data_IF_386494973632
#
_entry.id   IF_386494973632
#
_cell.length_a   1.000
_cell.length_b   1.000
_cell.length_c   1.000
_cell.angle_alpha   90.00
_cell.angle_beta   90.00
_cell.angle_gamma   90.00
#
_symmetry.space_group_name_H-M   'P 1'
#
loop_
_entity.id
_entity.type
_entity.pdbx_description
1 polymer ?
#
# COMPACT_ATOMS: atom_id res chain seq x y z
N UNK A 1 -32.76 18.56 24.86
CA UNK A 1 -32.25 18.97 24.37
C UNK A 1 -32.87 19.57 22.70
N UNK A 2 -32.11 20.17 22.48
CA UNK A 2 -32.60 20.85 20.93
C UNK A 2 -32.27 20.06 19.81
N UNK A 3 -33.37 20.05 19.16
CA UNK A 3 -33.14 19.71 17.78
C UNK A 3 -32.09 19.57 17.10
N UNK A 4 -31.06 20.90 16.79
CA UNK A 4 -30.15 21.51 16.76
C UNK A 4 -29.26 19.78 16.93
N UNK A 5 -28.99 19.82 18.15
CA UNK A 5 -27.94 18.99 19.11
C UNK A 5 -28.49 17.34 18.55
N UNK A 6 -29.51 17.30 18.56
CA UNK A 6 -29.46 16.00 17.89
C UNK A 6 -29.24 15.38 16.37
N UNK A 7 -29.38 16.43 15.85
CA UNK A 7 -28.54 16.61 13.89
C UNK A 7 -27.49 15.92 14.10
N UNK A 8 -26.49 17.36 15.31
CA UNK A 8 -25.51 17.17 15.01
C UNK A 8 -24.52 15.44 15.49
N UNK A 9 -25.58 14.99 16.47
CA UNK A 9 -25.50 13.76 17.00
C UNK A 9 -25.09 12.57 15.81
N UNK A 10 -26.52 12.84 15.11
CA UNK A 10 -26.34 11.93 13.83
C UNK A 10 -25.92 12.15 12.78
N UNK A 11 -25.28 13.35 12.68
CA UNK A 11 -23.88 13.42 11.58
C UNK A 11 -22.42 12.85 12.55
N UNK A 12 -22.26 13.18 13.63
CA UNK A 12 -21.21 12.50 13.91
C UNK A 12 -21.52 11.09 13.54
N UNK A 13 -22.26 10.27 14.20
CA UNK A 13 -22.37 8.77 14.12
C UNK A 13 -22.23 8.41 12.81
N UNK A 14 -22.96 9.37 11.53
CA UNK A 14 -22.49 8.94 10.18
C UNK A 14 -21.18 8.42 9.73
N UNK A 15 -20.65 10.06 10.18
CA UNK A 15 -19.50 10.22 9.73
C UNK A 15 -18.19 9.15 10.38
N UNK A 16 -18.42 8.61 11.60
CA UNK A 16 -17.87 7.52 12.44
C UNK A 16 -18.13 6.06 11.14
N UNK A 17 -19.38 6.16 10.98
CA UNK A 17 -19.13 4.93 10.22
C UNK A 17 -18.44 4.96 8.99
N UNK A 18 -18.77 6.07 8.48
CA UNK A 18 -18.22 6.36 6.97
C UNK A 18 -16.31 6.00 7.60
N UNK A 19 -15.88 6.33 8.41
CA UNK A 19 -14.48 6.05 8.77
C UNK A 19 -14.28 4.46 9.14
N UNK A 20 -15.49 3.91 9.77
CA UNK A 20 -14.76 2.65 9.93
C UNK A 20 -15.26 1.80 8.66
N UNK A 21 -15.44 2.08 7.77
CA UNK A 21 -15.78 1.38 6.43
C UNK A 21 -14.36 1.71 5.71
N UNK A 22 -14.11 3.00 5.95
CA UNK A 22 -11.98 3.59 5.19
C UNK A 22 -11.66 2.89 6.04
N UNK A 23 -11.76 2.25 7.54
CA UNK A 23 -10.47 1.06 8.32
C UNK A 23 -10.42 -0.20 6.85
N UNK A 24 -11.71 -0.68 6.97
CA UNK A 24 -11.71 -2.09 6.75
C UNK A 24 -11.10 -1.97 4.81
N UNK A 25 -11.68 -1.11 4.37
CA UNK A 25 -10.88 -0.60 2.80
C UNK A 25 -8.92 -0.43 3.22
N UNK A 26 -8.80 0.19 4.31
CA UNK A 26 -7.69 0.52 4.48
C UNK A 26 -6.64 -0.90 4.88
N UNK A 27 -6.90 -1.99 5.87
CA UNK A 27 -7.06 -3.15 5.88
C UNK A 27 -6.44 -4.23 4.59
N UNK A 28 -8.23 -4.15 4.02
CA UNK A 28 -8.04 -4.66 2.85
C UNK A 28 -6.66 -4.95 2.11
N UNK A 29 -6.47 -3.80 1.79
CA UNK A 29 -5.79 -3.06 1.06
C UNK A 29 -4.21 -3.73 1.25
N UNK A 30 -3.83 -3.39 2.95
CA UNK A 30 -2.48 -3.73 2.56
C UNK A 30 -2.59 -5.12 3.29
N UNK A 31 -3.95 -6.35 3.52
CA UNK A 31 -3.71 -7.61 3.30
C UNK A 31 -3.11 -7.92 1.39
N UNK A 32 -3.54 -7.29 0.79
CA UNK A 32 -3.57 -7.63 -0.60
C UNK A 32 -2.04 -7.27 -1.09
N UNK A 33 -1.45 -6.26 -0.60
CA UNK A 33 -0.09 -5.98 -0.66
C UNK A 33 0.84 -6.97 0.11
N UNK A 34 0.51 -7.73 1.25
CA UNK A 34 1.02 -9.08 1.73
C UNK A 34 1.12 -9.86 1.01
N UNK A 35 -0.57 -10.41 0.41
CA UNK A 35 -0.50 -11.35 -0.69
C UNK A 35 0.77 -10.99 -1.55
N UNK A 36 0.63 -10.06 -2.50
CA UNK A 36 1.37 -9.71 -3.74
C UNK A 36 2.64 -9.71 -3.12
N UNK A 37 3.05 -9.32 -2.00
CA UNK A 37 4.42 -9.37 -1.88
C UNK A 37 5.02 -10.54 -1.78
N UNK A 38 4.39 -11.15 -0.61
CA UNK A 38 4.68 -13.14 -0.55
C UNK A 38 4.76 -13.49 -2.32
N UNK A 39 4.08 -13.53 -3.22
CA UNK A 39 4.02 -14.00 -4.89
C UNK A 39 5.15 -13.38 -4.81
N UNK A 40 5.59 -11.98 -5.15
CA UNK A 40 7.07 -11.36 -5.79
C UNK A 40 7.90 -11.96 -4.94
N UNK A 41 7.94 -11.82 -4.05
CA UNK A 41 9.47 -12.70 -2.60
C UNK A 41 9.87 -14.64 -3.22
N UNK A 42 8.83 -15.09 -3.42
CA UNK A 42 8.99 -16.03 -3.82
C UNK A 42 9.52 -16.42 -5.50
N UNK A 43 9.07 -15.51 -6.31
CA UNK A 43 9.83 -15.27 -7.86
C UNK A 43 10.93 -15.15 -7.81
N UNK A 44 11.39 -13.97 -6.86
CA UNK A 44 12.78 -13.24 -6.78
C UNK A 44 13.95 -14.22 -6.35
N UNK A 45 13.50 -14.86 -5.31
CA UNK A 45 14.39 -15.93 -4.64
C UNK A 45 14.28 -17.13 -5.27
N UNK A 46 13.11 -17.63 -5.99
CA UNK A 46 13.00 -18.94 -6.75
C UNK A 46 14.12 -18.77 -8.00
N UNK A 47 14.13 -17.94 -8.99
CA UNK A 47 14.50 -17.49 -9.93
C UNK A 47 15.96 -17.43 -9.32
N UNK A 48 16.51 -16.35 -8.74
CA UNK A 48 17.84 -16.27 -8.47
C UNK A 48 18.63 -17.94 -7.90
N UNK A 49 18.09 -18.45 -6.78
CA UNK A 49 18.61 -19.91 -6.69
C UNK A 49 18.44 -20.68 -8.03
N UNK A 50 17.55 -20.46 -8.74
CA UNK A 50 17.63 -21.74 -10.87
C UNK A 50 18.12 -20.88 -11.00
N UNK A 51 18.83 -19.62 -11.41
CA UNK A 51 19.84 -18.81 -12.63
C UNK A 51 21.34 -19.27 -11.72
N UNK A 52 21.35 -19.20 -10.50
CA UNK A 52 22.59 -19.36 -10.07
C UNK A 52 22.78 -21.07 -10.12
N UNK A 53 22.26 -22.14 -10.48
CA UNK A 53 22.78 -23.29 -10.16
C UNK A 53 22.85 -23.40 -11.64
N UNK A 54 23.24 -22.89 -13.12
CA UNK A 54 23.09 -23.43 -14.22
C UNK A 54 24.82 -22.64 -14.70
N UNK A 55 25.21 -23.85 -15.24
CA UNK A 55 26.62 -23.38 -15.37
C UNK A 55 26.40 -23.14 -17.29
N UNK A 56 27.36 -22.39 -17.41
CA UNK A 56 27.52 -22.68 -19.28
C UNK A 56 28.38 -23.83 -19.71
N UNK A 57 27.28 -23.84 -21.18
CA UNK A 57 28.66 -24.99 -21.01
C UNK A 57 29.91 -25.05 -21.79
N UNK A 58 31.25 -25.75 -21.65
CA UNK A 58 32.11 -25.59 -21.93
C UNK A 58 32.47 -25.51 -23.71
N UNK A 59 31.78 -25.63 -24.34
CA UNK A 59 31.98 -25.28 -25.69
C UNK A 59 30.99 -24.69 -26.69
N UNK A 60 30.74 -23.60 -27.37
CA UNK A 60 30.52 -23.23 -28.27
C UNK A 60 29.15 -21.79 -27.37
N UNK A 61 28.45 -21.10 -28.00
CA UNK A 61 27.72 -19.76 -27.80
C UNK A 61 26.34 -20.19 -27.63
N UNK A 62 26.11 -20.54 -25.71
CA UNK A 62 24.69 -21.33 -25.34
C UNK A 62 23.92 -20.13 -25.78
N UNK A 63 23.10 -20.07 -26.75
CA UNK A 63 22.22 -18.76 -26.65
C UNK A 63 20.64 -19.32 -26.00
N UNK A 64 20.24 -20.79 -25.32
CA UNK A 64 19.38 -20.52 -24.81
C UNK A 64 20.14 -19.97 -23.25
N UNK A 65 21.58 -20.84 -22.57
CA UNK A 65 21.54 -20.04 -21.46
C UNK A 65 21.68 -18.94 -21.27
N UNK A 66 22.22 -18.04 -22.39
CA UNK A 66 21.95 -16.47 -21.74
C UNK A 66 20.64 -15.86 -21.71
N UNK A 67 19.88 -16.23 -22.93
CA UNK A 67 18.16 -16.29 -22.95
C UNK A 67 17.77 -16.16 -21.32
N UNK A 68 18.19 -17.08 -20.79
CA UNK A 68 17.73 -17.70 -19.56
C UNK A 68 17.60 -16.55 -18.66
N UNK A 69 19.13 -16.11 -18.71
CA UNK A 69 19.61 -14.85 -17.96
C UNK A 69 19.16 -13.63 -18.18
N UNK A 70 18.68 -13.56 -19.25
CA UNK A 70 17.97 -12.35 -19.37
C UNK A 70 16.57 -12.22 -19.33
N UNK A 71 15.88 -12.89 -19.52
CA UNK A 71 14.60 -13.08 -19.04
C UNK A 71 14.28 -13.28 -17.43
N UNK A 72 15.09 -13.94 -17.11
CA UNK A 72 15.03 -14.23 -15.68
C UNK A 72 15.65 -12.52 -14.70
N UNK A 73 16.49 -12.14 -14.97
CA UNK A 73 17.11 -10.80 -14.75
C UNK A 73 15.91 -9.55 -15.15
N UNK A 74 15.67 -10.09 -15.99
CA UNK A 74 13.89 -8.98 -16.18
C UNK A 74 12.95 -9.52 -15.65
N UNK A 75 12.65 -10.34 -14.98
CA UNK A 75 11.61 -11.00 -14.18
C UNK A 75 12.17 -10.13 -12.93
N UNK A 76 13.05 -10.15 -12.03
CA UNK A 76 13.50 -9.71 -11.24
C UNK A 76 12.94 -8.77 -11.03
N UNK A 77 13.87 -7.89 -12.06
CA UNK A 77 13.84 -6.68 -11.79
C UNK A 77 12.54 -6.15 -12.19
N UNK A 78 11.31 -6.63 -12.52
CA UNK A 78 9.89 -5.58 -13.07
C UNK A 78 9.61 -6.49 -11.31
N UNK A 79 9.65 -7.52 -11.10
CA UNK A 79 9.23 -8.20 -9.53
C UNK A 79 9.51 -7.25 -8.38
N UNK A 80 10.74 -6.32 -8.72
CA UNK A 80 10.86 -5.33 -7.38
C UNK A 80 10.54 -4.13 -7.97
N UNK A 81 10.57 -3.97 -8.92
CA UNK A 81 9.58 -2.53 -9.55
C UNK A 81 8.62 -2.81 -8.54
N UNK A 82 7.62 -4.01 -9.03
CA UNK A 82 6.41 -3.85 -8.67
C UNK A 82 6.34 -4.04 -7.03
N UNK A 83 7.08 -4.75 -6.35
CA UNK A 83 7.50 -4.59 -4.97
C UNK A 83 7.66 -2.95 -4.17
N UNK A 84 8.72 -2.30 -4.61
CA UNK A 84 8.96 -0.92 -4.46
C UNK A 84 7.56 0.23 -4.80
N UNK A 85 6.67 -0.06 -5.24
CA UNK A 85 5.17 0.14 -5.22
C UNK A 85 4.37 -0.20 -4.40
N UNK A 86 4.34 -1.75 -4.65
CA UNK A 86 3.63 -2.26 -3.18
C UNK A 86 3.93 -1.88 -2.13
N UNK A 87 5.16 -1.42 -1.50
CA UNK A 87 5.77 -1.01 -0.83
C UNK A 87 5.08 0.84 -0.09
N UNK A 88 5.10 1.07 -0.78
CA UNK A 88 4.77 2.63 -0.55
C UNK A 88 3.22 2.82 -0.80
N UNK A 89 2.21 1.44 -0.95
CA UNK A 89 1.33 1.52 -0.72
C UNK A 89 0.66 1.49 0.82
N UNK A 90 2.02 0.64 1.35
CA UNK A 90 1.57 0.30 3.00
C UNK A 90 2.63 1.43 4.07
N UNK A 91 2.90 2.38 3.16
CA UNK A 91 3.44 3.50 4.05
C UNK A 91 3.00 4.37 4.28
N UNK A 92 2.97 4.76 5.51
CA UNK A 92 1.97 6.30 6.37
C UNK A 92 1.87 7.06 5.69
N UNK A 93 0.81 7.75 5.20
CA UNK A 93 0.30 8.94 4.64
C UNK A 93 -0.28 9.32 5.92
N UNK A 94 0.62 10.69 6.20
CA UNK A 94 0.24 11.51 7.59
C UNK A 94 -0.12 13.02 7.18
N UNK A 95 -0.37 13.41 5.47
CA UNK A 95 -0.53 14.74 5.03
C UNK A 95 -1.66 15.31 6.16
N UNK A 96 -1.85 16.44 6.75
CA UNK A 96 -2.54 17.24 7.34
C UNK A 96 -2.95 18.35 6.30
N UNK A 97 -4.41 18.83 5.99
CA UNK A 97 -5.09 19.76 5.14
C UNK A 97 -4.87 20.38 5.91
N UNK A 98 -4.24 21.87 5.47
CA UNK A 98 -5.13 23.39 5.72
C UNK A 98 -4.29 23.62 7.21
N UNK A 99 -3.23 23.45 7.50
CA UNK A 99 -2.75 23.66 9.06
C UNK A 99 -3.22 23.90 10.34
N UNK A 100 -4.35 23.53 10.23
CA UNK A 100 -5.40 24.06 11.50
C UNK A 100 -4.74 22.65 12.01
N UNK A 101 -4.94 22.38 13.55
CA UNK A 101 -4.62 21.32 13.91
C UNK A 101 -5.97 20.51 14.51
N UNK A 102 -6.12 19.36 13.94
CA UNK A 102 -6.97 18.48 14.54
C UNK A 102 -6.96 17.66 15.79
N UNK A 103 -8.43 17.81 16.23
CA UNK A 103 -8.44 17.17 17.75
C UNK A 103 -8.54 15.66 17.25
N UNK A 104 -8.85 15.01 16.39
CA UNK A 104 -9.10 13.34 16.46
C UNK A 104 -7.46 12.66 15.63
N UNK A 105 -6.86 13.73 14.25
CA UNK A 105 -5.56 13.09 14.26
C UNK A 105 -4.82 12.92 15.13
N UNK A 106 -4.10 11.33 15.23
CA UNK A 106 -3.16 11.58 16.74
C UNK A 106 -1.77 12.02 16.15
N UNK A 107 -1.38 12.44 15.26
CA UNK A 107 0.01 13.42 15.06
C UNK A 107 -0.20 14.70 15.74
N UNK A 108 -1.24 15.30 15.38
CA UNK A 108 -1.82 16.82 16.14
C UNK A 108 -2.42 16.68 17.91
N UNK A 109 -2.86 15.52 17.94
CA UNK A 109 -3.05 15.18 19.21
C UNK A 109 -1.65 14.93 20.05
N UNK A 110 -0.79 13.75 19.72
CA UNK A 110 0.34 13.68 20.12
C UNK A 110 1.23 15.08 20.58
N UNK A 111 1.45 16.00 19.39
CA UNK A 111 1.68 17.41 19.31
C UNK A 111 0.96 18.38 19.70
N UNK A 112 0.13 18.11 20.55
CA UNK A 112 -0.40 19.31 21.46
C UNK A 112 0.18 19.91 22.71
N UNK A 113 -0.01 21.41 22.30
CA UNK A 113 0.83 21.86 23.47
C UNK A 113 0.01 21.85 24.93
N UNK A 114 1.05 21.90 26.24
CA UNK A 114 0.65 21.33 27.42
C UNK A 114 0.25 20.06 27.92
N UNK A 115 0.51 18.80 26.01
CA UNK A 115 0.41 17.38 26.43
C UNK A 115 -1.19 16.97 26.63
N UNK A 116 -1.15 15.81 27.12
CA UNK A 116 -2.69 15.75 27.92
C UNK A 116 -3.74 16.34 28.28
N UNK A 117 -2.80 17.54 29.66
CA UNK A 117 -3.51 18.87 29.91
C UNK A 117 -4.34 19.68 28.92
N UNK A 118 -3.67 20.13 27.55
CA UNK A 118 -4.04 20.67 27.02
C UNK A 118 -4.83 20.18 25.87
N UNK A 119 -4.90 19.05 25.61
CA UNK A 119 -5.50 18.43 24.62
C UNK A 119 -7.31 18.52 25.55
N UNK A 120 -6.86 17.88 26.58
CA UNK A 120 -8.38 17.63 27.26
C UNK A 120 -8.67 19.44 27.53
N UNK A 121 -8.15 20.03 27.79
CA UNK A 121 -8.64 21.62 27.67
C UNK A 121 -9.59 21.90 26.40
N UNK A 122 -8.50 21.86 25.33
CA UNK A 122 -9.15 22.23 23.98
C UNK A 122 -10.26 20.94 23.69
N UNK A 123 -10.27 19.83 23.95
CA UNK A 123 -11.75 19.17 23.99
C UNK A 123 -13.01 19.66 24.94
N UNK A 124 -12.27 20.16 26.04
CA UNK A 124 -13.58 21.02 26.68
C UNK A 124 -13.90 22.38 26.29
N UNK A 125 -13.33 23.02 25.02
CA UNK A 125 -13.24 24.34 24.41
C UNK A 125 -13.86 24.22 23.21
N UNK A 126 -13.92 22.78 23.04
CA UNK A 126 -14.28 22.45 21.50
C UNK A 126 -16.09 22.14 21.67
N UNK A 127 -16.77 23.04 20.33
CA UNK A 127 -18.55 23.21 20.75
C UNK A 127 -18.41 22.00 19.54
N UNK A 128 -19.88 21.20 19.47
CA UNK A 128 -20.28 20.40 18.82
C UNK A 128 -20.18 20.38 17.24
N UNK A 129 -20.17 21.40 16.98
CA UNK A 129 -20.19 21.74 15.50
C UNK A 129 -18.74 22.03 14.92
N UNK A 130 -17.59 22.22 16.41
CA UNK A 130 -16.17 22.21 16.21
C UNK A 130 -15.93 20.40 15.32
N UNK A 131 -16.32 19.83 16.58
CA UNK A 131 -16.07 18.43 16.35
C UNK A 131 -16.69 17.50 15.52
N UNK A 132 -18.06 17.79 14.80
CA UNK A 132 -18.31 17.45 13.70
C UNK A 132 -17.73 18.35 12.50
N UNK A 133 -17.16 19.22 12.33
CA UNK A 133 -16.44 19.58 11.69
C UNK A 133 -14.86 19.30 10.98
N UNK A 134 -14.54 18.94 12.49
CA UNK A 134 -12.73 18.24 12.09
C UNK A 134 -13.23 17.22 12.31
N UNK A 135 -14.32 16.16 12.40
CA UNK A 135 -14.53 15.27 11.77
C UNK A 135 -14.86 14.52 10.29
N UNK A 136 -15.62 16.01 10.16
CA UNK A 136 -16.37 15.79 8.33
C UNK A 136 -14.36 16.32 7.49
N UNK A 137 -13.70 16.66 8.34
CA UNK A 137 -12.07 16.84 7.75
C UNK A 137 -11.25 15.87 7.66
N UNK A 138 -11.24 15.03 8.96
CA UNK A 138 -10.73 13.96 8.81
C UNK A 138 -11.37 12.12 8.12
N UNK A 139 -12.67 12.69 7.37
CA UNK A 139 -13.13 11.74 7.00
C UNK A 139 -12.85 11.71 5.29
N UNK A 140 -12.72 12.89 5.19
CA UNK A 140 -12.42 13.76 3.69
C UNK A 140 -10.80 13.07 3.37
N UNK A 141 -10.31 13.87 4.18
CA UNK A 141 -8.61 13.45 4.22
C UNK A 141 -8.01 11.73 4.29
N UNK A 142 -8.90 10.93 4.98
CA UNK A 142 -8.82 9.36 5.26
C UNK A 142 -9.30 8.71 3.72
N UNK A 143 -10.43 9.23 3.28
CA UNK A 143 -10.90 8.88 1.80
C UNK A 143 -9.87 9.19 0.56
N UNK A 144 -9.28 10.83 0.75
CA UNK A 144 -8.11 10.56 -0.38
C UNK A 144 -7.07 9.86 -0.06
N UNK A 145 -6.57 9.53 0.87
CA UNK A 145 -5.69 8.69 1.43
C UNK A 145 -5.55 7.26 0.99
N UNK A 146 -7.10 6.95 1.09
CA UNK A 146 -7.13 5.62 0.50
C UNK A 146 -7.28 5.57 -0.93
N UNK A 147 -7.75 6.81 -1.55
CA UNK A 147 -7.77 6.56 -3.04
C UNK A 147 -6.04 6.49 -3.16
N UNK A 148 -5.32 7.42 -3.18
CA UNK A 148 -3.82 6.75 -3.26
C UNK A 148 -3.21 6.06 -3.05
N UNK A 149 -3.65 5.44 -2.12
CA UNK A 149 -3.00 4.20 -2.04
C UNK A 149 -3.92 2.87 -2.89
N UNK A 150 -5.08 3.43 -3.39
CA UNK A 150 -5.93 1.93 -4.31
C UNK A 150 -5.41 2.32 -6.33
N UNK A 151 -4.83 3.59 -5.74
CA UNK A 151 -4.07 4.04 -7.54
C UNK A 151 -3.12 3.28 -7.86
N UNK A 152 -2.15 3.28 -6.27
CA UNK A 152 -0.72 3.16 -6.72
C UNK A 152 -0.93 1.14 -6.46
N UNK A 153 -1.91 0.76 -5.55
CA UNK A 153 -2.18 -0.45 -5.64
C UNK A 153 -2.74 -0.78 -7.22
N UNK A 154 -3.69 -0.79 -7.78
CA UNK A 154 -3.78 -1.24 -9.11
C UNK A 154 -2.64 -0.72 -10.47
N UNK A 155 -1.70 0.09 -9.98
CA UNK A 155 -0.44 0.39 -10.78
C UNK A 155 0.19 -0.79 -10.76
N UNK A 156 0.95 -1.24 -9.30
CA UNK A 156 1.46 -2.32 -9.12
C UNK A 156 0.62 -3.45 -9.48
N UNK A 157 -0.49 -3.69 -9.63
CA UNK A 157 -1.48 -4.70 -10.37
C UNK A 157 -0.88 -4.88 -11.85
N UNK A 158 -1.27 -4.11 -12.16
CA UNK A 158 -1.08 -4.04 -13.78
C UNK A 158 0.34 -4.22 -13.94
N UNK A 159 1.66 -3.57 -13.34
CA UNK A 159 2.45 -4.61 -13.92
C UNK A 159 2.97 -5.84 -13.71
N UNK A 160 2.20 -6.59 -12.02
CA UNK A 160 2.44 -7.48 -11.89
C UNK A 160 1.82 -9.11 -13.17
N UNK A 161 0.42 -8.07 -13.38
CA UNK A 161 -0.47 -9.32 -14.60
C UNK A 161 0.12 -9.04 -15.86
N UNK A 162 0.65 -8.11 -16.47
CA UNK A 162 1.24 -7.94 -17.57
C UNK A 162 2.59 -7.38 -17.75
N UNK A 163 3.00 -7.26 -16.96
CA UNK A 163 4.90 -7.52 -16.95
C UNK A 163 5.19 -8.71 -16.29
N UNK A 164 5.30 -9.16 -14.48
CA UNK A 164 5.73 -10.44 -14.03
C UNK A 164 4.96 -11.77 -14.60
N UNK A 165 4.19 -11.90 -14.64
CA UNK A 165 3.54 -13.21 -14.76
C UNK A 165 4.04 -13.66 -16.64
N UNK A 166 3.71 -12.56 -17.53
CA UNK A 166 4.13 -13.54 -18.53
C UNK A 166 5.65 -13.20 -18.81
N UNK A 167 6.48 -12.78 -18.39
CA UNK A 167 7.87 -12.88 -18.33
C UNK A 167 8.66 -13.80 -17.66
N UNK A 168 7.77 -14.36 -16.16
CA UNK A 168 7.72 -15.50 -15.34
C UNK A 168 7.53 -16.56 -16.54
N UNK A 169 6.16 -16.69 -16.92
CA UNK A 169 5.84 -17.85 -17.60
C UNK A 169 7.59 -17.97 -18.97
N UNK A 170 7.79 -17.13 -19.51
CA UNK A 170 8.52 -17.28 -20.26
C UNK A 170 9.91 -17.59 -19.80
N UNK A 171 10.34 -17.34 -18.45
CA UNK A 171 11.70 -17.58 -18.09
C UNK A 171 11.19 -19.25 -17.23
N UNK A 172 10.69 -19.76 -17.11
CA UNK A 172 10.05 -21.07 -16.46
C UNK A 172 9.98 -21.81 -17.94
N UNK A 173 9.68 -21.52 -18.86
CA UNK A 173 9.69 -22.42 -20.24
C UNK A 173 11.06 -22.49 -20.53
N UNK A 174 12.01 -21.54 -20.40
CA UNK A 174 13.84 -21.43 -21.02
C UNK A 174 14.32 -22.08 -19.60
N UNK A 175 14.09 -21.90 -18.36
CA UNK A 175 14.71 -22.98 -17.36
C UNK A 175 14.03 -24.85 -17.77
N UNK A 176 12.97 -24.79 -18.05
CA UNK A 176 12.90 -26.49 -18.58
C UNK A 176 13.56 -26.96 -19.49
N UNK A 177 13.40 -26.23 -20.59
CA UNK A 177 14.49 -26.25 -21.74
C UNK A 177 15.78 -26.32 -21.39
N UNK A 178 16.41 -25.23 -20.93
CA UNK A 178 17.80 -25.67 -20.58
C UNK A 178 17.75 -26.88 -19.79
N UNK A 179 17.29 -26.76 -18.98
CA UNK A 179 17.23 -28.09 -17.53
C UNK A 179 17.34 -29.66 -18.11
N UNK A 180 16.81 -29.68 -19.13
CA UNK A 180 16.34 -30.84 -19.96
C UNK A 180 17.60 -31.38 -20.91
N UNK A 181 18.27 -30.85 -20.78
CA UNK A 181 19.90 -31.56 -21.58
C UNK A 181 20.72 -31.75 -20.60
#
# INVERSE_FOLDING_TARGET
>A
MSEGNETLTEKSAFLFDVLKRYDHYVATTNFKVGLMMSFLGVIIYGLTIRVMSISPEPSGCNYIYYTVIIFSALTIAFSLFSAVNLLRTVFPNTKTHDGDKSLIFFGDVATCENGADGYFKKIEDATAEDLVEDLAKQTYIVADIINEKFRVLKFAIKITIYGVVPLFAVSLLLLILEGSK
#
